data_IF_714211420646
#
_entry.id   IF_714211420646
#
_cell.length_a   1.000
_cell.length_b   1.000
_cell.length_c   1.000
_cell.angle_alpha   90.00
_cell.angle_beta   90.00
_cell.angle_gamma   90.00
#
_symmetry.space_group_name_H-M   'P 1'
#
loop_
_entity.id
_entity.type
_entity.pdbx_description
1 polymer ?
#
# COMPACT_ATOMS: atom_id res chain seq x y z
N UNK A 1 -18.23 -72.61 -4.93
CA UNK A 1 -17.93 -71.73 -6.46
C UNK A 1 -19.07 -71.34 -6.13
N UNK A 2 -18.88 -69.57 -6.20
CA UNK A 2 -17.45 -68.49 -6.25
C UNK A 2 -18.69 -67.54 -5.72
N UNK A 3 -18.05 -66.44 -4.75
CA UNK A 3 -18.48 -65.56 -4.11
C UNK A 3 -17.79 -64.11 -5.27
N UNK A 4 -17.73 -64.09 -6.20
CA UNK A 4 -17.58 -63.00 -7.58
C UNK A 4 -17.82 -62.58 -8.13
N UNK A 5 -19.45 -62.59 -8.42
CA UNK A 5 -20.21 -61.62 -9.47
C UNK A 5 -20.88 -60.54 -8.44
N UNK A 6 -20.80 -60.47 -7.19
CA UNK A 6 -21.72 -59.09 -6.80
C UNK A 6 -20.61 -57.99 -6.76
N UNK A 7 -19.21 -58.13 -7.18
CA UNK A 7 -18.73 -56.75 -7.14
C UNK A 7 -18.28 -56.50 -8.68
N UNK A 8 -18.77 -56.31 -9.65
CA UNK A 8 -18.82 -56.16 -10.69
C UNK A 8 -19.58 -54.92 -11.34
N UNK A 9 -20.72 -54.61 -10.53
CA UNK A 9 -21.44 -53.25 -10.55
C UNK A 9 -21.37 -51.99 -10.07
N UNK A 10 -20.18 -52.10 -8.93
CA UNK A 10 -19.68 -51.04 -8.17
C UNK A 10 -18.42 -50.54 -9.05
N UNK A 11 -17.61 -50.31 -9.99
CA UNK A 11 -16.58 -50.41 -10.78
C UNK A 11 -16.72 -49.71 -11.91
N UNK A 12 -18.28 -49.06 -12.25
CA UNK A 12 -18.11 -48.24 -13.44
C UNK A 12 -18.76 -46.93 -13.61
N UNK A 13 -19.28 -46.46 -11.96
CA UNK A 13 -18.64 -45.21 -11.90
C UNK A 13 -17.88 -44.54 -11.21
N UNK A 14 -16.62 -44.74 -11.78
CA UNK A 14 -15.36 -43.54 -11.60
C UNK A 14 -15.98 -42.45 -12.94
N UNK A 15 -16.52 -41.23 -12.32
CA UNK A 15 -16.98 -40.23 -12.31
C UNK A 15 -15.38 -39.72 -13.06
N UNK A 16 -15.26 -39.62 -14.87
CA UNK A 16 -14.60 -38.82 -15.15
C UNK A 16 -15.06 -37.01 -14.60
N UNK A 17 -14.65 -37.06 -13.23
CA UNK A 17 -14.40 -35.26 -13.35
C UNK A 17 -12.78 -35.14 -13.86
N UNK A 18 -13.34 -34.85 -15.34
CA UNK A 18 -12.73 -33.63 -15.70
C UNK A 18 -12.45 -32.38 -15.66
N UNK A 19 -11.50 -32.16 -14.92
CA UNK A 19 -11.16 -30.75 -14.44
C UNK A 19 -10.96 -29.98 -15.99
N UNK A 20 -12.44 -29.60 -16.08
CA UNK A 20 -12.50 -28.27 -17.08
C UNK A 20 -11.78 -27.39 -15.98
N UNK A 21 -10.39 -27.29 -16.50
CA UNK A 21 -9.54 -25.43 -16.81
C UNK A 21 -10.33 -25.09 -17.91
N UNK A 22 -11.58 -24.09 -16.91
CA UNK A 22 -11.91 -22.98 -17.52
C UNK A 22 -11.07 -22.39 -17.67
N UNK A 23 -9.93 -22.01 -18.28
CA UNK A 23 -9.25 -21.08 -19.13
C UNK A 23 -10.24 -20.19 -19.17
N UNK A 24 -10.48 -19.40 -18.44
CA UNK A 24 -11.28 -18.07 -19.04
C UNK A 24 -10.57 -17.71 -20.26
N UNK A 25 -11.13 -17.44 -20.94
CA UNK A 25 -10.58 -16.27 -22.32
C UNK A 25 -9.98 -15.23 -21.31
N UNK A 26 -9.08 -15.15 -20.51
CA UNK A 26 -8.68 -13.91 -20.14
C UNK A 26 -8.49 -12.95 -21.46
N UNK A 27 -9.44 -11.36 -21.84
CA UNK A 27 -8.94 -10.62 -22.55
C UNK A 27 -7.39 -10.37 -23.13
N UNK A 28 -6.58 -9.99 -23.62
CA UNK A 28 -5.69 -9.61 -23.61
C UNK A 28 -5.51 -8.55 -22.75
N UNK A 29 -4.67 -8.74 -21.95
CA UNK A 29 -4.49 -7.71 -20.47
C UNK A 29 -2.92 -7.44 -20.72
N UNK A 30 -2.73 -5.82 -20.66
CA UNK A 30 -1.68 -5.30 -20.64
C UNK A 30 -0.23 -5.85 -20.53
N UNK A 31 0.73 -6.05 -20.78
CA UNK A 31 2.08 -6.69 -20.04
C UNK A 31 3.16 -5.64 -19.96
N UNK A 32 3.79 -5.44 -18.86
CA UNK A 32 4.66 -4.33 -18.64
C UNK A 32 6.14 -5.09 -19.10
N UNK A 33 6.69 -4.74 -19.53
CA UNK A 33 8.29 -5.56 -19.64
C UNK A 33 9.03 -4.54 -19.12
N UNK A 34 9.50 -4.79 -17.88
CA UNK A 34 10.22 -3.93 -16.62
C UNK A 34 11.93 -3.31 -17.16
N UNK A 35 12.42 -4.19 -18.52
CA UNK A 35 13.48 -3.64 -18.59
C UNK A 35 13.13 -3.18 -20.32
N UNK A 36 12.51 -3.18 -21.19
CA UNK A 36 11.92 -2.43 -22.36
C UNK A 36 12.61 -0.67 -21.55
N UNK A 37 12.63 -0.11 -23.02
CA UNK A 37 12.91 0.94 -23.29
C UNK A 37 11.37 1.48 -23.87
N UNK A 38 10.92 2.40 -22.37
CA UNK A 38 9.31 2.88 -23.92
C UNK A 38 9.85 4.35 -23.90
N UNK A 39 9.01 4.89 -24.98
CA UNK A 39 8.75 6.23 -25.36
C UNK A 39 8.85 6.67 -23.65
N UNK A 40 9.41 7.86 -23.38
CA UNK A 40 9.63 8.53 -22.32
C UNK A 40 8.84 9.66 -22.62
N UNK A 41 8.34 10.82 -21.44
CA UNK A 41 7.93 11.70 -21.67
C UNK A 41 7.47 12.62 -20.02
N UNK A 42 7.67 13.84 -19.90
CA UNK A 42 7.54 14.76 -18.82
C UNK A 42 5.84 15.09 -18.40
N UNK A 43 5.12 13.99 -17.51
CA UNK A 43 3.56 14.59 -17.37
C UNK A 43 3.39 15.31 -16.04
N UNK A 44 2.81 16.85 -16.19
CA UNK A 44 2.70 17.20 -15.28
C UNK A 44 1.38 16.58 -14.64
N UNK A 45 1.08 16.58 -13.35
CA UNK A 45 0.06 15.75 -12.69
C UNK A 45 -1.31 16.86 -13.12
N UNK A 46 -1.30 18.00 -13.39
CA UNK A 46 -2.55 19.00 -13.63
C UNK A 46 -3.26 18.83 -15.02
N UNK A 47 -2.08 17.63 -15.74
CA UNK A 47 -2.60 17.64 -17.24
C UNK A 47 -3.53 16.70 -17.09
N UNK A 48 -3.17 15.28 -15.60
CA UNK A 48 -3.92 14.29 -15.98
C UNK A 48 -5.30 14.01 -14.77
N UNK A 49 -4.64 15.01 -13.73
CA UNK A 49 -5.54 14.91 -12.49
C UNK A 49 -5.94 16.48 -11.86
N UNK A 50 -6.64 16.65 -11.18
CA UNK A 50 -6.76 17.82 -10.15
C UNK A 50 -6.30 17.34 -9.15
N UNK A 51 -5.41 18.53 -9.24
CA UNK A 51 -4.36 18.53 -7.77
C UNK A 51 -4.74 19.78 -6.91
N UNK A 52 -5.22 19.55 -5.33
CA UNK A 52 -5.25 20.17 -4.57
C UNK A 52 -4.06 20.09 -3.09
N UNK A 53 -4.25 20.93 -2.76
CA UNK A 53 -2.98 21.50 -1.65
C UNK A 53 -3.41 21.89 -0.23
N UNK A 54 -3.58 21.27 0.79
CA UNK A 54 -4.59 21.08 2.11
C UNK A 54 -3.35 21.37 3.07
N UNK A 55 -2.68 22.59 3.29
CA UNK A 55 -1.83 22.85 4.90
C UNK A 55 -2.59 22.05 6.06
N UNK A 56 -2.41 21.49 6.76
CA UNK A 56 -2.68 20.72 8.11
C UNK A 56 -2.47 22.13 9.05
N UNK A 57 -3.51 22.34 9.82
CA UNK A 57 -3.67 23.44 10.84
C UNK A 57 -2.19 22.97 11.97
N UNK A 58 -1.50 23.47 11.97
CA UNK A 58 -0.20 23.71 13.25
C UNK A 58 -0.73 24.47 14.32
N UNK A 59 -0.92 23.67 15.50
CA UNK A 59 -0.81 24.53 16.98
C UNK A 59 -0.18 23.25 17.69
N UNK A 60 0.09 23.52 19.23
CA UNK A 60 0.52 22.58 20.08
C UNK A 60 0.39 21.17 20.15
N UNK A 61 -1.45 21.27 19.96
CA UNK A 61 -2.19 20.32 19.82
C UNK A 61 -2.16 19.45 18.86
N UNK A 62 -1.68 19.87 17.62
CA UNK A 62 -1.98 19.44 16.16
C UNK A 62 -0.43 19.38 15.43
N UNK A 63 0.63 19.42 15.93
CA UNK A 63 2.06 19.46 15.74
C UNK A 63 2.73 17.81 15.39
N UNK A 64 2.66 17.68 13.70
CA UNK A 64 3.48 16.15 13.32
C UNK A 64 4.91 16.18 13.27
N UNK A 65 5.59 15.37 13.95
CA UNK A 65 6.81 15.18 14.71
C UNK A 65 7.25 13.96 13.38
N UNK A 66 6.56 12.94 12.66
CA UNK A 66 6.23 12.32 11.75
C UNK A 66 5.60 12.03 10.76
N UNK A 67 5.07 12.39 9.62
CA UNK A 67 4.06 11.62 8.86
C UNK A 67 4.21 10.51 8.32
N UNK A 68 3.84 9.24 9.03
CA UNK A 68 3.92 8.19 8.91
C UNK A 68 3.10 7.59 8.14
N UNK A 69 1.93 8.17 8.13
CA UNK A 69 0.40 7.32 7.57
C UNK A 69 -0.58 8.09 7.55
N UNK A 70 -1.60 7.94 6.21
CA UNK A 70 -2.23 9.15 6.07
C UNK A 70 -3.46 8.52 5.16
N UNK A 71 -4.65 8.69 5.68
CA UNK A 71 -5.96 7.75 5.59
C UNK A 71 -6.32 10.10 4.82
N UNK A 72 -7.40 9.54 4.10
CA UNK A 72 -7.98 10.38 3.09
C UNK A 72 -9.38 10.33 2.93
N UNK A 73 -10.63 10.47 3.27
CA UNK A 73 -12.24 10.76 2.80
C UNK A 73 -12.45 11.73 2.12
N UNK A 74 -13.55 11.83 1.31
CA UNK A 74 -14.11 13.13 0.85
C UNK A 74 -14.12 14.59 2.06
N UNK A 75 -14.15 13.80 3.20
CA UNK A 75 -14.64 15.07 4.96
C UNK A 75 -13.43 14.93 5.72
N UNK A 76 -12.90 13.71 5.59
CA UNK A 76 -11.71 13.49 6.88
C UNK A 76 -10.40 13.12 6.32
N UNK A 77 -9.43 13.57 6.82
CA UNK A 77 -7.85 13.59 7.42
C UNK A 77 -7.74 12.73 8.14
N UNK A 78 -7.16 11.77 8.84
CA UNK A 78 -6.43 11.00 9.49
C UNK A 78 -5.24 10.59 9.77
N UNK A 79 -4.15 11.47 10.41
CA UNK A 79 -2.69 11.24 10.41
C UNK A 79 -2.14 10.32 11.10
N UNK A 80 -1.45 9.47 11.29
CA UNK A 80 -0.88 8.61 12.18
C UNK A 80 0.53 9.03 12.41
N UNK A 81 1.00 10.17 13.83
CA UNK A 81 2.07 10.02 13.77
C UNK A 81 2.92 9.03 15.27
N UNK A 82 3.62 8.31 14.78
CA UNK A 82 3.93 7.46 15.66
C UNK A 82 5.51 7.95 16.89
N UNK A 83 5.96 9.11 16.43
CA UNK A 83 6.67 9.40 17.74
C UNK A 83 5.79 10.04 18.44
N UNK A 84 4.74 10.87 18.34
CA UNK A 84 3.28 10.77 19.28
C UNK A 84 2.11 9.66 20.01
N UNK A 85 2.66 8.64 18.75
CA UNK A 85 2.32 7.63 19.35
C UNK A 85 0.42 7.67 19.00
N UNK A 86 0.06 8.59 18.14
CA UNK A 86 -1.25 9.30 18.20
C UNK A 86 -1.87 9.39 16.94
N UNK A 87 -3.61 9.28 16.87
CA UNK A 87 -4.19 9.38 15.45
C UNK A 87 -4.99 10.37 15.70
N UNK A 88 -4.76 11.69 14.56
CA UNK A 88 -4.72 12.97 14.51
C UNK A 88 -5.91 13.07 13.68
N UNK A 89 -6.94 14.23 13.84
CA UNK A 89 -7.85 13.97 12.59
C UNK A 89 -7.94 15.80 12.49
N UNK A 90 -8.40 15.93 11.16
CA UNK A 90 -8.70 17.07 10.24
C UNK A 90 -10.22 16.97 9.26
N UNK A 91 -10.19 17.72 9.46
CA UNK A 91 -11.20 18.03 8.36
C UNK A 91 -10.79 18.18 7.04
N UNK A 92 -11.73 18.03 5.36
CA UNK A 92 -10.78 18.25 4.55
C UNK A 92 -10.41 19.81 4.03
N UNK A 93 -10.36 20.55 4.94
CA UNK A 93 -9.83 22.04 4.69
C UNK A 93 -8.25 22.23 5.10
N UNK A 94 -7.98 20.59 6.18
CA UNK A 94 -6.74 21.14 7.07
C UNK A 94 -7.05 21.54 8.49
N UNK A 95 -8.35 21.88 8.92
CA UNK A 95 -8.29 22.12 10.07
C UNK A 95 -8.34 20.80 11.29
N UNK A 96 -7.43 20.98 12.28
CA UNK A 96 -7.63 20.49 13.52
C UNK A 96 -9.02 20.27 13.98
N UNK A 97 -9.32 18.37 14.19
CA UNK A 97 -10.64 18.00 14.69
C UNK A 97 -10.18 17.85 16.25
N UNK A 98 -9.17 16.84 16.09
CA UNK A 98 -8.73 16.42 17.47
C UNK A 98 -7.77 15.45 17.40
N UNK A 99 -7.26 14.92 18.20
CA UNK A 99 -6.36 13.61 18.07
C UNK A 99 -6.49 12.78 19.71
N UNK A 100 -5.73 11.38 19.47
CA UNK A 100 -6.26 10.36 20.78
C UNK A 100 -4.92 9.52 20.65
N UNK A 101 -4.66 9.16 21.28
CA UNK A 101 -3.28 8.03 22.07
C UNK A 101 -4.01 7.14 22.35
N UNK A 102 -4.17 6.03 22.33
CA UNK A 102 -4.15 4.32 23.59
C UNK A 102 -2.98 3.97 23.80
N UNK A 103 -1.43 4.71 23.82
CA UNK A 103 -0.36 3.89 24.12
C UNK A 103 -0.27 3.97 25.49
N UNK A 104 -0.02 2.31 25.86
CA UNK A 104 0.18 1.79 27.19
C UNK A 104 -0.16 0.43 27.38
N UNK A 105 -0.13 -0.17 28.60
CA UNK A 105 0.22 -1.61 28.37
C UNK A 105 -1.04 -2.20 29.15
N UNK A 106 -1.88 -1.07 29.16
CA UNK A 106 -3.63 -2.78 29.71
C UNK A 106 -4.33 -2.71 28.03
N UNK A 107 -5.35 -4.19 28.77
CA UNK A 107 -5.67 -4.77 27.83
C UNK A 107 -6.16 -4.01 26.20
N UNK A 108 -6.90 -2.94 26.52
CA UNK A 108 -7.62 -1.93 25.65
C UNK A 108 -6.36 -0.81 25.12
N UNK A 109 -5.14 -0.52 25.23
CA UNK A 109 -3.91 0.26 24.61
C UNK A 109 -2.99 -0.72 23.71
N UNK A 110 -2.66 -0.31 22.76
CA UNK A 110 -1.64 -0.33 22.36
C UNK A 110 0.03 -0.34 22.71
N UNK A 111 1.02 -0.89 23.02
CA UNK A 111 2.01 -0.94 23.03
C UNK A 111 3.07 -0.34 21.78
N UNK A 112 3.04 -1.27 20.77
CA UNK A 112 3.55 -1.40 19.15
C UNK A 112 2.58 -1.46 18.25
N UNK A 113 3.24 -0.39 17.64
CA UNK A 113 1.76 -0.74 16.39
C UNK A 113 2.70 -1.00 15.35
N UNK A 114 2.53 -2.63 14.51
CA UNK A 114 3.08 -2.78 13.45
C UNK A 114 2.30 -2.79 11.96
N UNK A 115 0.63 -3.00 12.02
CA UNK A 115 0.14 -2.22 10.91
C UNK A 115 -1.33 -1.99 11.03
N UNK A 116 -1.56 -1.16 10.49
CA UNK A 116 -3.03 -0.01 10.52
C UNK A 116 -3.73 0.02 9.79
N UNK A 117 -4.85 0.34 9.55
CA UNK A 117 -5.95 1.17 8.58
C UNK A 117 -6.58 1.45 9.17
N UNK A 118 -7.63 2.05 8.08
CA UNK A 118 -9.07 2.60 8.99
C UNK A 118 -10.44 2.22 8.00
N UNK A 119 -11.38 2.10 8.25
CA UNK A 119 -12.56 2.33 7.22
C UNK A 119 -13.33 3.67 8.26
N UNK A 120 -13.64 4.68 6.86
CA UNK A 120 -13.97 5.95 6.84
C UNK A 120 -15.60 5.47 7.19
N UNK A 121 -16.35 4.29 6.42
CA UNK A 121 -18.19 4.17 6.38
C UNK A 121 -18.27 3.67 7.92
N UNK A 122 -17.74 2.41 8.58
CA UNK A 122 -17.58 2.39 9.80
C UNK A 122 -16.86 3.24 10.89
N UNK A 123 -16.10 4.46 10.83
CA UNK A 123 -15.44 5.08 11.73
C UNK A 123 -14.79 4.40 12.80
N UNK A 124 -14.22 3.17 11.86
CA UNK A 124 -13.07 2.47 12.73
C UNK A 124 -11.78 2.63 12.40
N UNK A 125 -10.61 2.60 13.58
CA UNK A 125 -9.48 2.21 13.08
C UNK A 125 -8.94 1.01 13.51
N UNK A 126 -8.30 0.29 12.92
CA UNK A 126 -7.91 -1.11 12.79
C UNK A 126 -6.33 -1.37 12.77
N UNK A 127 -5.81 -1.78 14.31
CA UNK A 127 -4.23 -1.95 14.87
C UNK A 127 -4.15 -2.92 14.73
N UNK A 128 -2.72 -3.54 13.95
CA UNK A 128 -1.85 -4.68 14.39
C UNK A 128 -1.37 -4.68 15.59
N UNK A 129 -1.07 -5.27 16.43
CA UNK A 129 -0.16 -5.62 17.98
C UNK A 129 0.30 -6.61 17.66
N UNK A 130 1.84 -7.10 17.06
CA UNK A 130 1.84 -8.13 17.07
C UNK A 130 3.09 -8.12 18.24
N UNK A 131 2.89 -9.33 19.03
CA UNK A 131 3.69 -10.38 20.05
C UNK A 131 4.57 -10.72 19.79
N UNK A 132 5.94 -10.72 19.82
CA UNK A 132 7.57 -12.14 19.83
C UNK A 132 7.04 -13.12 20.67
N UNK A 133 7.01 -14.90 20.16
CA UNK A 133 6.73 -15.62 20.58
C UNK A 133 5.00 -15.99 21.27
N UNK A 134 4.09 -14.68 20.66
CA UNK A 134 2.31 -14.95 21.59
C UNK A 134 1.72 -14.39 20.26
N UNK A 135 0.25 -15.03 20.48
CA UNK A 135 -0.65 -14.67 19.33
C UNK A 135 -0.35 -12.87 19.22
N UNK A 136 -0.95 -12.46 18.36
CA UNK A 136 -1.50 -11.33 17.91
C UNK A 136 -2.37 -10.71 18.01
N UNK A 137 -2.82 -9.45 18.27
CA UNK A 137 -3.82 -8.73 18.21
C UNK A 137 -4.13 -7.90 16.92
N UNK A 138 -5.50 -7.51 16.38
CA UNK A 138 -6.78 -6.42 16.02
C UNK A 138 -7.06 -5.96 16.59
N UNK A 139 -6.49 -4.62 17.46
CA UNK A 139 -7.43 -3.76 18.47
C UNK A 139 -8.15 -2.92 17.39
N UNK A 140 -9.76 -2.48 17.97
CA UNK A 140 -10.26 -1.66 16.82
C UNK A 140 -11.17 -0.75 17.33
N UNK A 141 -10.66 0.05 17.34
CA UNK A 141 -11.09 1.53 18.00
C UNK A 141 -12.18 2.71 17.05
N UNK A 142 -13.11 3.35 17.82
CA UNK A 142 -14.12 4.21 17.03
C UNK A 142 -12.54 5.35 16.77
N UNK A 143 -13.23 6.40 16.03
CA UNK A 143 -12.53 7.66 15.51
C UNK A 143 -12.67 8.89 17.04
N UNK A 144 -13.56 8.49 17.91
CA UNK A 144 -13.14 8.95 18.79
C UNK A 144 -12.27 8.46 20.06
N UNK A 145 -11.59 7.52 19.38
CA UNK A 145 -10.88 6.28 20.49
C UNK A 145 -11.12 5.57 21.24
N UNK A 146 -12.10 5.45 20.94
CA UNK A 146 -12.96 4.20 22.17
C UNK A 146 -12.81 3.00 21.86
N UNK A 147 -12.16 1.72 22.63
CA UNK A 147 -11.89 0.57 22.27
C UNK A 147 -13.39 -0.20 21.57
N UNK A 148 -13.51 -0.56 20.72
CA UNK A 148 -14.60 -1.60 20.75
C UNK A 148 -14.93 -3.23 20.77
N UNK A 149 -13.78 -3.79 20.25
CA UNK A 149 -13.14 -5.34 20.23
C UNK A 149 -12.10 -5.05 19.87
N UNK A 150 -11.26 -6.73 19.97
CA UNK A 150 -10.39 -7.00 19.62
C UNK A 150 -10.33 -8.85 18.68
N UNK A 151 -9.61 -9.04 17.39
CA UNK A 151 -9.22 -10.49 17.05
C UNK A 151 -7.79 -11.08 17.76
N UNK A 152 -7.60 -12.42 17.80
CA UNK A 152 -6.23 -12.90 17.58
C UNK A 152 -6.28 -13.35 16.41
N UNK A 153 -4.43 -13.18 16.36
CA UNK A 153 -3.96 -13.39 15.09
C UNK A 153 -3.54 -14.30 15.69
N UNK A 154 -3.39 -15.53 14.58
CA UNK A 154 -2.32 -16.71 15.27
C UNK A 154 -0.94 -16.21 15.13
N UNK A 155 -0.21 -17.22 16.10
CA UNK A 155 1.21 -16.86 16.46
C UNK A 155 1.69 -17.29 15.15
N UNK A 156 1.05 -17.95 14.45
CA UNK A 156 1.77 -18.81 13.02
C UNK A 156 1.97 -17.71 11.83
N UNK A 157 1.83 -16.46 12.04
CA UNK A 157 1.56 -15.52 10.93
C UNK A 157 1.92 -14.18 11.58
N UNK A 158 2.46 -13.42 10.45
CA UNK A 158 2.51 -12.02 10.84
C UNK A 158 1.86 -11.15 9.92
N UNK A 159 0.77 -10.67 10.39
CA UNK A 159 0.06 -9.34 9.10
C UNK A 159 0.02 -8.12 8.94
N UNK A 160 0.38 -7.73 7.77
CA UNK A 160 -0.27 -6.54 7.15
C UNK A 160 -1.60 -6.08 6.74
N UNK A 161 -2.37 -5.52 6.93
CA UNK A 161 -3.51 -4.90 6.59
C UNK A 161 -3.92 -3.76 6.50
N UNK A 162 -5.01 -4.04 5.36
CA UNK A 162 -5.24 -2.95 4.22
C UNK A 162 -6.68 -3.16 4.44
N UNK A 163 -8.08 -2.15 4.29
CA UNK A 163 -9.23 -1.87 4.38
C UNK A 163 -9.66 -2.48 2.96
N UNK A 164 -10.89 -3.38 2.67
CA UNK A 164 -10.85 -3.57 1.28
C UNK A 164 -12.27 -3.12 1.01
N UNK A 165 -13.26 -3.48 2.01
CA UNK A 165 -15.13 -3.06 2.26
C UNK A 165 -15.33 -3.09 3.22
N UNK A 166 -16.56 -2.78 3.86
CA UNK A 166 -17.60 -2.75 4.79
C UNK A 166 -17.39 -4.28 5.34
N UNK A 167 -17.24 -5.50 5.06
CA UNK A 167 -17.18 -6.53 5.78
C UNK A 167 -15.74 -7.37 5.89
N UNK A 168 -14.86 -7.03 5.00
CA UNK A 168 -13.17 -7.53 4.97
C UNK A 168 -12.23 -6.54 5.46
N UNK A 169 -11.38 -7.18 6.31
CA UNK A 169 -9.58 -6.60 5.29
C UNK A 169 -9.26 -7.30 4.63
N UNK A 170 -8.45 -6.55 4.06
CA UNK A 170 -7.29 -7.37 3.46
C UNK A 170 -6.09 -8.02 4.07
N UNK A 171 -5.44 -9.11 4.21
CA UNK A 171 -4.25 -9.58 4.78
C UNK A 171 -3.53 -10.46 4.27
N UNK A 172 -1.99 -9.74 4.28
CA UNK A 172 -0.65 -10.36 4.17
C UNK A 172 -0.36 -11.04 4.65
N UNK A 173 0.27 -12.24 5.33
CA UNK A 173 0.85 -12.61 6.22
C UNK A 173 2.79 -12.33 5.27
N UNK A 174 3.26 -11.61 6.26
CA UNK A 174 4.53 -11.33 6.01
C UNK A 174 5.86 -11.72 6.95
N UNK A 175 5.42 -12.65 7.57
CA UNK A 175 6.00 -13.29 8.74
C UNK A 175 7.57 -14.10 7.92
N UNK A 176 8.39 -13.49 7.96
CA UNK A 176 9.72 -14.16 7.79
C UNK A 176 10.58 -13.95 6.62
N UNK A 177 9.15 -12.58 5.72
CA UNK A 177 9.82 -12.49 4.36
C UNK A 177 10.92 -11.57 4.38
N UNK A 178 12.18 -11.67 3.21
CA UNK A 178 12.94 -10.45 3.90
C UNK A 178 14.11 -10.75 4.36
N UNK A 179 13.93 -11.86 5.17
CA UNK A 179 15.01 -12.78 5.80
C UNK A 179 15.38 -14.04 5.68
N UNK A 180 16.62 -13.96 5.12
CA UNK A 180 17.79 -14.74 4.42
C UNK A 180 17.78 -16.29 5.16
N UNK A 181 17.46 -16.34 6.87
CA UNK A 181 17.66 -17.28 7.21
C UNK A 181 15.86 -18.13 7.45
N UNK A 182 15.22 -17.18 7.07
CA UNK A 182 13.58 -17.60 6.86
C UNK A 182 12.81 -18.45 5.65
N UNK A 183 12.08 -19.40 6.07
CA UNK A 183 11.14 -19.70 4.82
C UNK A 183 9.85 -19.43 4.86
N UNK A 184 9.40 -18.12 4.21
CA UNK A 184 7.66 -17.54 4.57
C UNK A 184 6.78 -18.20 3.67
N UNK A 185 5.62 -17.86 4.33
CA UNK A 185 4.51 -18.67 3.71
C UNK A 185 4.31 -18.48 2.13
N UNK A 186 4.02 -19.58 0.63
CA UNK A 186 3.69 -19.18 -0.04
C UNK A 186 2.26 -18.94 -0.43
N UNK A 187 1.47 -19.29 0.53
CA UNK A 187 -0.17 -18.77 0.17
C UNK A 187 -0.23 -17.49 1.25
N UNK A 188 0.07 -16.71 1.42
CA UNK A 188 0.25 -15.39 2.06
C UNK A 188 -0.77 -14.07 2.35
N UNK A 189 -2.15 -14.66 0.83
CA UNK A 189 -2.85 -13.33 0.90
C UNK A 189 -4.61 -14.12 1.42
N UNK A 190 -5.18 -13.45 2.68
CA UNK A 190 -6.23 -13.95 3.00
C UNK A 190 -7.37 -12.55 2.94
N UNK A 191 -8.32 -12.61 3.28
CA UNK A 191 -9.29 -11.79 3.88
C UNK A 191 -9.98 -12.34 5.31
N UNK A 192 -9.95 -10.82 5.85
CA UNK A 192 -10.40 -11.53 7.60
C UNK A 192 -11.51 -10.74 7.47
N UNK A 193 -12.84 -11.03 8.36
CA UNK A 193 -13.68 -10.52 8.43
C UNK A 193 -13.92 -9.93 9.66
N UNK A 194 -14.70 -8.42 9.19
CA UNK A 194 -14.52 -7.14 10.17
C UNK A 194 -15.63 -7.60 11.33
N UNK A 195 -16.66 -8.59 11.10
CA UNK A 195 -17.43 -9.29 12.35
C UNK A 195 -16.91 -10.21 13.03
N UNK A 196 -16.55 -11.47 12.55
CA UNK A 196 -16.07 -12.72 13.08
C UNK A 196 -14.35 -12.62 13.53
N UNK A 197 -13.48 -11.94 12.80
CA UNK A 197 -11.91 -11.99 12.94
C UNK A 197 -11.43 -13.09 12.06
N UNK A 198 -12.56 -14.06 11.74
CA UNK A 198 -12.10 -15.16 10.70
C UNK A 198 -11.12 -15.06 9.22
N UNK A 199 -9.79 -15.69 9.12
CA UNK A 199 -9.46 -15.61 8.21
C UNK A 199 -9.68 -16.45 6.64
N UNK A 200 -9.99 -15.93 5.39
CA UNK A 200 -10.44 -17.00 5.10
C UNK A 200 -8.85 -16.65 3.45
N UNK A 201 -8.44 -17.92 2.98
CA UNK A 201 -7.87 -17.81 2.35
C UNK A 201 -8.05 -17.53 0.84
N UNK A 202 -7.14 -17.26 0.27
CA UNK A 202 -7.13 -15.84 -1.05
C UNK A 202 -6.59 -17.15 -2.17
N UNK A 203 -6.33 -18.03 -1.71
CA UNK A 203 -5.51 -19.09 -2.58
C UNK A 203 -4.50 -18.75 -3.90
N UNK A 204 -3.87 -17.60 -3.20
CA UNK A 204 -3.03 -17.37 -4.31
C UNK A 204 -1.48 -17.31 -4.09
N UNK A 205 -0.91 -18.43 -4.99
CA UNK A 205 0.46 -19.14 -4.23
C UNK A 205 1.52 -18.22 -4.95
N UNK A 206 2.54 -17.42 -4.18
CA UNK A 206 3.65 -17.25 -4.71
C UNK A 206 5.08 -17.67 -4.27
N UNK A 207 5.79 -18.24 -5.13
CA UNK A 207 6.82 -18.65 -5.55
C UNK A 207 8.02 -18.33 -5.15
N UNK A 208 8.37 -17.14 -5.54
CA UNK A 208 9.59 -15.90 -5.20
C UNK A 208 9.15 -15.30 -4.61
N UNK A 209 8.73 -15.33 -3.03
CA UNK A 209 8.35 -14.57 -2.19
C UNK A 209 9.21 -13.58 -1.89
N UNK A 210 9.44 -12.06 -1.86
CA UNK A 210 10.10 -11.27 -1.31
C UNK A 210 8.78 -9.87 -0.87
N UNK A 211 9.95 -9.01 -0.26
CA UNK A 211 9.09 -7.09 0.03
C UNK A 211 9.99 -6.35 -0.20
N UNK A 212 9.80 -5.11 0.16
CA UNK A 212 10.13 -4.10 -0.10
C UNK A 212 11.09 -3.84 1.37
N UNK A 213 11.93 -4.91 2.00
CA UNK A 213 12.77 -4.56 3.15
C UNK A 213 14.00 -5.25 2.79
N UNK A 214 15.45 -4.69 2.85
CA UNK A 214 16.42 -5.16 2.81
C UNK A 214 16.96 -5.54 4.85
N UNK A 215 17.20 -6.63 4.63
CA UNK A 215 18.01 -6.90 6.02
C UNK A 215 19.13 -7.44 6.02
N UNK A 216 20.46 -6.30 6.86
CA UNK A 216 21.65 -6.77 7.11
C UNK A 216 21.61 -7.06 8.02
N UNK A 217 21.95 -8.02 8.68
CA UNK A 217 22.85 -8.77 10.15
C UNK A 217 24.26 -8.87 10.13
N UNK A 218 24.42 -8.51 11.18
CA UNK A 218 26.02 -8.64 11.40
C UNK A 218 25.92 -8.78 12.85
N UNK A 219 27.03 -10.03 12.81
CA UNK A 219 27.01 -10.67 14.31
C UNK A 219 28.57 -9.80 14.81
N UNK A 220 28.30 -8.92 16.22
CA UNK A 220 29.59 -7.97 16.59
C UNK A 220 29.97 -8.72 17.73
N UNK A 221 29.34 -9.80 18.66
CA UNK A 221 29.49 -10.79 19.40
C UNK A 221 28.91 -11.39 19.62
N UNK A 222 29.42 -12.51 20.34
CA UNK A 222 28.34 -13.99 20.58
C UNK A 222 27.24 -13.61 21.32
N UNK A 223 26.62 -12.28 22.14
CA UNK A 223 25.81 -12.07 22.44
C UNK A 223 25.18 -10.88 21.56
N UNK A 224 25.77 -10.07 20.86
CA UNK A 224 25.17 -9.17 20.25
C UNK A 224 25.32 -9.22 18.44
N UNK A 225 24.08 -9.31 17.56
CA UNK A 225 23.67 -9.38 16.16
C UNK A 225 23.30 -7.73 16.13
N UNK A 226 23.74 -6.61 15.17
CA UNK A 226 23.30 -5.79 14.98
C UNK A 226 22.43 -6.47 13.52
N UNK A 227 21.35 -5.77 13.61
CA UNK A 227 20.00 -5.67 11.81
C UNK A 227 20.20 -4.22 12.10
N UNK A 228 20.29 -4.39 10.31
CA UNK A 228 20.22 -2.72 9.60
C UNK A 228 18.97 -3.45 9.05
N UNK A 229 17.81 -2.39 8.78
CA UNK A 229 16.48 -3.09 7.84
C UNK A 229 16.72 -1.54 7.22
N UNK A 230 16.84 -1.61 6.27
CA UNK A 230 16.43 -0.46 4.30
C UNK A 230 15.32 -0.62 4.49
N UNK A 231 13.94 -0.06 4.08
CA UNK A 231 12.87 -0.17 3.34
C UNK A 231 12.86 0.63 2.11
N UNK A 232 11.85 0.61 1.55
CA UNK A 232 11.66 0.93 -0.32
C UNK A 232 9.88 1.55 -0.15
N UNK A 233 9.60 2.62 -0.03
CA UNK A 233 8.86 2.70 -0.19
C UNK A 233 7.85 2.24 -1.39
N UNK A 234 7.56 1.17 -1.21
CA UNK A 234 6.92 0.72 -2.70
C UNK A 234 6.01 -0.59 -2.17
N UNK A 235 4.77 -0.25 -1.94
CA UNK A 235 3.72 -1.27 -1.80
C UNK A 235 2.92 -2.57 -2.71
N UNK A 236 3.15 -3.79 -2.44
CA UNK A 236 2.90 -4.65 -3.08
C UNK A 236 1.04 -4.94 -3.10
N UNK A 237 0.47 -4.59 -1.93
CA UNK A 237 -0.77 -4.17 -1.88
C UNK A 237 -1.03 -2.85 -1.88
N UNK A 238 -2.02 -2.61 -2.47
CA UNK A 238 -2.89 -0.87 -2.05
C UNK A 238 -4.13 -0.93 -2.97
N UNK A 239 -5.01 -0.04 -1.75
CA UNK A 239 -5.68 0.34 -1.93
C UNK A 239 -6.48 1.95 -2.27
N UNK A 240 -7.34 2.07 -3.31
CA UNK A 240 -7.85 3.53 -3.75
C UNK A 240 -9.05 2.97 -4.17
N UNK A 241 -9.97 3.91 -3.18
CA UNK A 241 -11.51 3.48 -3.44
C UNK A 241 -11.87 2.31 -2.87
N UNK A 242 -13.12 1.87 -3.64
CA UNK A 242 -12.96 0.42 -3.59
C UNK A 242 -12.36 -0.86 -4.20
N UNK A 243 -11.14 -0.02 -5.26
CA UNK A 243 -10.33 -0.93 -5.51
C UNK A 243 -9.30 -1.36 -4.94
N UNK A 244 -8.83 -2.67 -4.64
CA UNK A 244 -7.77 -2.84 -4.04
C UNK A 244 -6.82 -4.09 -5.30
N UNK A 245 -5.53 -3.71 -5.45
CA UNK A 245 -4.34 -4.62 -6.41
C UNK A 245 -3.71 -5.12 -5.43
N UNK A 246 -3.54 -6.15 -6.17
CA UNK A 246 -2.16 -6.92 -5.73
C UNK A 246 -0.97 -7.57 -6.79
N UNK A 247 -0.37 -6.49 -6.79
CA UNK A 247 1.06 -5.88 -7.40
C UNK A 247 2.34 -6.96 -6.54
N UNK A 248 2.24 -7.65 -6.31
CA UNK A 248 2.89 -8.53 -5.22
C UNK A 248 4.45 -9.14 -6.14
N UNK A 249 5.24 -8.37 -5.78
CA UNK A 249 7.19 -8.25 -6.59
C UNK A 249 7.03 -9.65 -6.96
N UNK A 250 6.92 -10.79 -6.28
CA UNK A 250 7.01 -12.21 -6.86
C UNK A 250 5.97 -12.54 -8.01
N UNK A 251 5.22 -12.29 -8.06
CA UNK A 251 4.11 -12.42 -9.00
C UNK A 251 4.92 -11.93 -10.77
N UNK A 252 3.88 -12.92 -11.45
CA UNK A 252 4.07 -11.94 -12.67
C UNK A 252 2.85 -11.52 -13.32
N UNK A 253 2.29 -11.61 -12.27
CA UNK A 253 -0.09 -11.00 -13.26
C UNK A 253 0.26 -9.99 -11.49
N UNK A 254 -0.63 -9.16 -12.23
CA UNK A 254 -1.04 -8.63 -11.35
C UNK A 254 -3.02 -7.98 -11.11
N UNK A 255 -3.18 -8.14 -10.11
CA UNK A 255 -4.73 -8.62 -9.95
C UNK A 255 -5.56 -7.43 -9.12
N UNK A 256 -6.84 -7.40 -9.51
CA UNK A 256 -7.58 -6.67 -8.74
C UNK A 256 -8.85 -7.09 -7.86
N UNK A 257 -8.66 -7.10 -6.49
CA UNK A 257 -9.84 -8.16 -5.98
C UNK A 257 -11.43 -7.58 -6.47
N UNK A 258 -11.80 -8.11 -6.78
CA UNK A 258 -13.76 -7.87 -6.74
C UNK A 258 -14.62 -9.44 -6.68
N UNK A 259 -15.66 -8.22 -5.88
CA UNK A 259 -16.34 -9.36 -5.20
C UNK A 259 -15.58 -10.92 -4.56
N UNK A 260 -14.80 -10.43 -4.16
CA UNK A 260 -13.50 -11.37 -2.82
C UNK A 260 -12.89 -12.59 -3.93
N UNK A 261 -12.85 -12.01 -5.34
CA UNK A 261 -12.24 -12.96 -6.41
C UNK A 261 -11.17 -12.10 -7.01
N UNK A 262 -9.92 -12.51 -7.06
CA UNK A 262 -8.43 -11.97 -8.20
C UNK A 262 -8.49 -11.86 -9.43
N UNK A 263 -9.21 -10.84 -9.58
CA UNK A 263 -8.73 -10.22 -11.23
C UNK A 263 -7.57 -10.17 -12.09
N UNK A 264 -7.10 -10.78 -12.73
CA UNK A 264 -6.01 -10.27 -13.74
C UNK A 264 -6.14 -9.27 -14.08
N UNK A 265 -5.25 -8.09 -13.76
CA UNK A 265 -5.75 -6.57 -14.74
C UNK A 265 -4.33 -6.40 -15.74
N UNK A 266 -2.99 -6.82 -15.43
CA UNK A 266 -2.03 -6.43 -15.80
C UNK A 266 -1.06 -7.87 -15.72
N UNK A 267 -0.11 -7.97 -16.77
CA UNK A 267 0.98 -9.03 -16.53
C UNK A 267 2.30 -8.40 -16.53
N UNK A 268 3.68 -9.08 -15.94
CA UNK A 268 4.58 -8.24 -15.57
C UNK A 268 5.95 -9.23 -16.50
N UNK A 269 6.69 -8.97 -17.15
CA UNK A 269 7.88 -9.61 -18.23
C UNK A 269 9.56 -8.93 -17.75
N UNK A 270 10.42 -9.91 -17.55
CA UNK A 270 11.61 -9.39 -17.33
C UNK A 270 12.06 -8.36 -16.31
N UNK A 271 11.18 -9.31 -15.45
CA UNK A 271 11.36 -9.00 -13.73
C UNK A 271 12.43 -8.93 -13.00
N UNK A 272 13.44 -9.36 -13.68
CA UNK A 272 14.86 -9.59 -12.83
C UNK A 272 15.99 -8.79 -14.03
N UNK A 273 17.43 -7.88 -13.83
CA UNK A 273 17.79 -6.66 -14.19
C UNK A 273 19.12 -8.17 -14.69
N UNK A 274 19.71 -7.06 -15.54
CA UNK A 274 20.88 -8.37 -16.00
C UNK A 274 22.26 -8.09 -15.11
N UNK A 275 21.72 -7.56 -14.01
CA UNK A 275 22.75 -7.63 -12.66
C UNK A 275 22.22 -9.01 -11.23
N UNK A 276 20.80 -9.43 -12.09
CA UNK A 276 19.99 -10.49 -10.71
C UNK A 276 19.39 -9.95 -10.08
N UNK A 277 18.86 -8.46 -9.46
CA UNK A 277 18.01 -7.67 -8.68
C UNK A 277 16.69 -7.96 -9.23
N UNK A 278 15.85 -8.36 -8.25
CA UNK A 278 13.87 -8.19 -8.66
C UNK A 278 13.81 -6.74 -8.95
N UNK A 279 12.95 -6.52 -9.67
CA UNK A 279 11.99 -5.15 -9.44
C UNK A 279 10.77 -5.55 -8.21
N UNK A 280 10.75 -4.45 -7.54
CA UNK A 280 9.17 -4.27 -7.04
C UNK A 280 8.28 -3.57 -7.88
N UNK A 281 7.15 -4.02 -7.54
CA UNK A 281 6.22 -2.71 -8.26
C UNK A 281 4.60 -2.53 -7.19
N UNK A 282 4.22 -1.59 -7.57
CA UNK A 282 3.13 -1.01 -7.26
C UNK A 282 2.10 -0.08 -8.20
N UNK A 283 1.16 -0.63 -7.92
CA UNK A 283 -0.27 -0.25 -8.77
C UNK A 283 -0.42 1.30 -8.06
N UNK A 284 -0.21 2.56 -8.63
CA UNK A 284 -0.71 3.76 -7.40
C UNK A 284 -1.85 4.05 -7.82
N UNK A 285 -2.59 4.29 -8.88
CA UNK A 285 -4.07 4.13 -9.46
C UNK A 285 -4.69 3.11 -10.74
N UNK A 286 -6.06 3.26 -10.98
CA UNK A 286 -6.53 2.62 -12.29
C UNK A 286 -8.01 3.32 -12.17
N UNK A 287 -8.30 4.11 -13.36
CA UNK A 287 -9.33 4.64 -13.97
C UNK A 287 -9.46 3.80 -14.94
N UNK A 288 -10.43 4.19 -15.62
CA UNK A 288 -11.19 3.67 -16.75
C UNK A 288 -10.02 3.68 -18.10
N UNK A 289 -9.62 4.93 -17.97
CA UNK A 289 -8.32 5.06 -19.26
C UNK A 289 -6.97 5.05 -18.66
N UNK A 290 -7.12 5.03 -17.22
CA UNK A 290 -5.30 4.82 -16.86
C UNK A 290 -5.26 3.79 -16.09
N UNK A 291 -4.02 3.32 -16.46
CA UNK A 291 -3.67 2.35 -15.22
C UNK A 291 -1.70 2.95 -14.82
N UNK A 292 -1.46 3.48 -13.60
CA UNK A 292 -0.07 3.90 -12.96
C UNK A 292 0.53 2.81 -12.66
N UNK A 293 1.60 2.19 -13.53
CA UNK A 293 2.53 1.39 -12.43
C UNK A 293 3.75 1.64 -11.86
N UNK A 294 3.92 2.07 -10.70
CA UNK A 294 5.37 1.91 -10.57
C UNK A 294 6.26 0.90 -9.93
N UNK A 295 7.76 0.93 -10.67
CA UNK A 295 8.44 -0.14 -10.25
C UNK A 295 9.78 0.49 -10.00
N UNK A 296 10.31 -0.67 -9.13
CA UNK A 296 12.02 -0.10 -8.47
C UNK A 296 12.87 -0.94 -8.83
N UNK A 297 13.89 -1.10 -8.90
CA UNK A 297 15.03 -1.99 -8.76
C UNK A 297 15.36 -2.21 -7.54
N UNK A 298 15.22 -3.63 -6.38
CA UNK A 298 15.32 -3.28 -4.90
C UNK A 298 17.45 -3.86 -5.00
N UNK A 299 17.48 -2.14 -5.09
CA UNK A 299 18.62 -1.93 -5.13
C UNK A 299 18.78 -0.41 -4.34
N UNK A 300 19.96 -0.59 -3.32
CA UNK A 300 20.43 1.14 -2.78
C UNK A 300 20.25 1.81 -3.41
N UNK A 301 20.24 2.05 -4.72
CA UNK A 301 19.95 3.08 -5.73
C UNK A 301 18.97 3.08 -6.33
N UNK A 302 18.41 3.83 -5.69
CA UNK A 302 17.01 4.03 -5.74
C UNK A 302 16.21 5.08 -7.52
N UNK A 303 15.72 3.86 -8.27
CA UNK A 303 15.67 5.21 -9.69
C UNK A 303 14.16 4.56 -9.54
N UNK A 304 13.25 5.50 -9.53
CA UNK A 304 11.56 4.77 -9.64
C UNK A 304 11.58 5.12 -11.46
N UNK A 305 10.90 4.18 -11.73
CA UNK A 305 9.65 4.01 -13.42
C UNK A 305 8.31 4.49 -12.78
N UNK A 306 7.80 4.77 -13.50
CA UNK A 306 6.52 4.74 -13.80
C UNK A 306 6.04 4.75 -15.30
N UNK A 307 5.39 3.66 -15.31
CA UNK A 307 4.60 3.27 -16.70
C UNK A 307 3.43 3.62 -16.70
N UNK A 308 2.87 4.44 -17.67
CA UNK A 308 1.05 4.78 -17.71
C UNK A 308 1.08 3.85 -18.77
N UNK A 309 0.16 3.06 -18.62
CA UNK A 309 -0.69 2.58 -19.37
C UNK A 309 -2.03 3.07 -19.85
N UNK A 310 -1.99 3.76 -21.39
CA UNK A 310 -3.34 3.73 -21.59
C UNK A 310 -4.22 2.78 -22.28
N UNK A 311 -5.41 2.85 -21.43
CA UNK A 311 -6.46 1.64 -21.72
C UNK A 311 -7.34 1.87 -23.19
N UNK A 312 -7.49 3.05 -23.56
CA UNK A 312 -8.16 2.71 -24.66
C UNK A 312 -7.20 2.80 -25.56
N UNK A 313 -6.24 3.20 -25.69
CA UNK A 313 -5.39 3.28 -26.81
C UNK A 313 -4.64 2.01 -26.82
N UNK A 314 -4.08 0.96 -26.05
CA UNK A 314 -3.51 0.07 -25.83
C UNK A 314 -1.88 0.50 -25.68
N UNK A 315 -1.71 1.47 -24.78
CA UNK A 315 -0.41 1.62 -25.23
C UNK A 315 0.32 2.28 -23.75
N UNK A 316 1.19 1.28 -23.92
CA UNK A 316 2.42 1.72 -22.48
C UNK A 316 3.59 2.76 -22.64
N UNK A 317 3.84 3.62 -21.98
CA UNK A 317 4.52 4.49 -21.79
C UNK A 317 5.38 5.15 -20.70
N UNK A 318 6.75 5.36 -20.42
CA UNK A 318 7.46 5.83 -19.46
C UNK A 318 6.99 7.29 -19.04
N UNK A 319 6.54 7.62 -17.73
CA UNK A 319 6.20 8.95 -17.42
C UNK A 319 6.85 9.90 -16.62
N UNK A 320 7.61 10.73 -16.52
CA UNK A 320 8.29 11.43 -15.75
C UNK A 320 7.21 12.45 -14.82
N UNK A 321 6.67 11.98 -13.68
CA UNK A 321 6.05 12.95 -13.28
C UNK A 321 6.42 14.25 -12.61
N UNK A 322 5.86 15.38 -12.24
CA UNK A 322 6.04 16.35 -11.91
C UNK A 322 5.13 17.47 -11.33
N UNK A 323 5.37 18.47 -10.59
CA UNK A 323 4.17 19.32 -10.09
C UNK A 323 4.54 20.65 -10.87
N UNK A 324 3.61 21.13 -11.95
CA UNK A 324 3.26 21.92 -12.67
C UNK A 324 3.96 23.63 -12.06
N UNK A 325 2.91 22.93 -10.46
CA UNK A 325 3.35 24.66 -9.74
C UNK A 325 4.80 25.10 -8.84
N UNK A 326 5.63 24.33 -9.21
CA UNK A 326 6.98 24.14 -9.37
C UNK A 326 7.59 23.19 -8.37
N UNK A 327 7.27 22.11 -8.32
CA UNK A 327 8.12 21.03 -8.26
C UNK A 327 8.35 20.07 -8.73
N UNK A 328 9.78 20.01 -9.39
CA UNK A 328 10.34 19.12 -10.43
C UNK A 328 10.65 17.64 -10.47
N UNK A 329 10.42 16.33 -11.36
CA UNK A 329 10.08 15.38 -10.89
C UNK A 329 11.57 14.82 -10.33
N UNK A 330 12.62 15.17 -10.28
CA UNK A 330 13.83 14.77 -9.22
C UNK A 330 13.50 15.21 -7.82
N UNK A 331 12.75 16.74 -7.64
CA UNK A 331 12.63 17.02 -6.04
C UNK A 331 11.43 16.21 -5.73
N UNK A 332 10.52 15.52 -6.79
CA UNK A 332 9.68 14.58 -6.19
C UNK A 332 10.13 13.06 -5.50
N UNK A 333 11.09 12.72 -6.45
CA UNK A 333 11.99 11.44 -5.77
C UNK A 333 13.02 11.80 -4.54
N UNK A 334 13.69 12.79 -4.53
CA UNK A 334 14.64 13.25 -3.18
C UNK A 334 14.06 13.78 -2.03
N UNK A 335 12.80 14.54 -2.18
CA UNK A 335 12.27 15.16 -0.82
C UNK A 335 11.57 14.07 -0.31
N UNK A 336 12.45 12.84 0.72
CA UNK A 336 12.08 11.63 1.92
C UNK A 336 10.38 11.19 0.93
N UNK A 337 10.15 10.74 -0.19
CA UNK A 337 9.70 9.90 -0.70
C UNK A 337 8.10 10.04 -0.74
N UNK A 338 8.27 11.67 -1.50
CA UNK A 338 7.08 12.29 -2.34
C UNK A 338 6.83 10.93 -3.59
N UNK A 339 7.03 10.21 -3.67
CA UNK A 339 6.55 9.64 -4.72
C UNK A 339 5.25 9.38 -4.61
N UNK A 340 4.08 9.70 -6.22
CA UNK A 340 3.11 9.40 -6.32
C UNK A 340 2.24 7.36 -5.57
N UNK A 341 1.48 7.71 -4.18
CA UNK A 341 1.78 6.61 -4.05
C UNK A 341 0.21 6.13 -3.46
N UNK A 342 -0.64 5.19 -3.45
CA UNK A 342 -1.63 4.76 -2.97
C UNK A 342 -1.29 3.58 -1.61
N UNK A 343 -0.19 3.33 -1.45
CA UNK A 343 0.36 2.22 -0.23
C UNK A 343 0.45 2.99 1.15
N UNK A 344 -0.02 2.10 1.76
CA UNK A 344 0.40 2.42 3.33
C UNK A 344 -1.01 3.26 3.49
N UNK A 345 -1.72 3.70 2.73
CA UNK A 345 -2.84 4.87 3.44
C UNK A 345 -4.99 3.95 3.08
N UNK A 346 -5.63 4.74 2.94
CA UNK A 346 -7.14 4.32 2.34
C UNK A 346 -7.14 5.79 1.77
N UNK A 347 -7.27 5.71 0.31
CA UNK A 347 -7.52 7.39 -0.38
C UNK A 347 -8.35 7.39 -1.13
N UNK A 348 -9.50 8.32 -1.73
CA UNK A 348 -10.51 8.24 -2.62
C UNK A 348 -10.10 7.76 -3.57
N UNK A 349 -11.45 7.45 -4.66
CA UNK A 349 -11.42 6.39 -5.79
C UNK A 349 -10.35 7.62 -6.30
N UNK A 350 -9.42 7.09 -7.30
CA UNK A 350 -8.48 7.70 -8.38
C UNK A 350 -7.33 8.64 -7.92
N UNK A 351 -6.32 8.72 -6.57
CA UNK A 351 -6.47 9.84 -5.68
C UNK A 351 -5.20 9.15 -5.28
N UNK A 352 -4.07 9.66 -5.41
CA UNK A 352 -2.52 9.37 -4.92
C UNK A 352 -2.56 10.93 -3.77
N UNK A 353 -1.89 10.62 -3.23
CA UNK A 353 -1.65 11.48 -1.54
C UNK A 353 -0.09 11.34 -1.29
N UNK A 354 0.72 12.41 -1.48
CA UNK A 354 2.07 12.74 -0.92
C UNK A 354 1.49 13.80 -0.01
N UNK A 355 2.95 14.76 0.30
CA UNK A 355 3.26 15.74 0.93
C UNK A 355 4.19 16.61 0.95
N UNK A 356 4.38 17.79 1.12
CA UNK A 356 5.41 19.25 0.91
C UNK A 356 5.80 20.14 2.47
N UNK A 357 6.74 19.37 2.93
CA UNK A 357 7.26 19.98 3.87
C UNK A 357 7.44 21.42 4.10
N UNK A 358 6.99 21.98 4.69
CA UNK A 358 6.91 23.78 4.99
C UNK A 358 8.19 24.50 4.60
N UNK A 359 8.99 24.06 4.98
CA UNK A 359 10.31 24.57 4.83
C UNK A 359 11.47 24.59 3.28
N UNK A 360 10.26 23.08 2.93
CA UNK A 360 10.87 22.74 1.34
C UNK A 360 10.17 24.03 0.65
N UNK A 361 8.64 24.09 0.93
CA UNK A 361 8.00 25.45 -0.23
C UNK A 361 8.63 26.85 0.04
N UNK A 362 8.62 27.11 1.58
CA UNK A 362 9.07 28.57 1.81
C UNK A 362 10.17 28.72 1.06
N UNK A 363 11.30 27.56 1.10
CA UNK A 363 12.72 27.97 0.31
C UNK A 363 12.40 28.36 -1.27
N UNK A 364 11.94 27.20 -1.72
CA UNK A 364 11.03 27.31 -3.35
C UNK A 364 10.43 28.88 -3.63
N UNK A 365 9.46 28.94 -2.67
CA UNK A 365 8.92 30.68 -2.86
C UNK A 365 10.15 31.41 -2.48
N UNK A 366 11.44 31.12 -1.49
CA UNK A 366 12.22 32.72 -1.74
C UNK A 366 12.98 32.96 -3.00
N UNK A 367 12.85 31.77 -3.52
CA UNK A 367 13.83 31.26 -5.17
C UNK A 367 13.04 31.94 -6.27
N UNK A 368 11.74 31.90 -5.77
CA UNK A 368 10.60 32.46 -6.87
C UNK A 368 9.98 31.13 -7.80
N UNK A 369 10.31 29.69 -7.48
CA UNK A 369 10.18 29.06 -8.29
C UNK A 369 8.28 28.67 -8.71
N UNK A 370 8.21 28.81 -7.34
CA UNK A 370 6.71 28.18 -7.14
C UNK A 370 5.43 29.43 -7.61
N UNK A 371 4.40 28.66 -8.03
CA UNK A 371 3.52 28.77 -9.34
C UNK A 371 2.16 28.56 -8.71
N UNK A 372 1.47 28.99 -9.69
CA UNK A 372 -0.24 28.97 -9.17
C UNK A 372 -1.16 28.28 -7.59
N UNK A 373 -1.87 27.44 -7.77
CA UNK A 373 -2.18 27.44 -6.25
C UNK A 373 -1.30 27.03 -5.04
N UNK A 374 0.29 26.52 -5.67
CA UNK A 374 0.59 25.88 -4.36
C UNK A 374 1.22 27.06 -4.15
N UNK A 375 2.28 28.06 -4.90
CA UNK A 375 2.43 29.42 -4.24
C UNK A 375 1.47 30.19 -3.29
N UNK A 376 0.24 30.22 -3.50
CA UNK A 376 -0.77 30.86 -2.72
C UNK A 376 -1.07 30.15 -1.22
N UNK A 377 -0.98 28.81 -1.48
CA UNK A 377 -0.53 27.79 -0.24
C UNK A 377 0.22 28.01 0.75
N UNK A 378 1.79 28.42 0.43
CA UNK A 378 3.33 28.56 0.39
C UNK A 378 2.90 29.65 1.17
N UNK A 379 2.75 31.60 0.38
CA UNK A 379 2.62 32.60 0.85
C UNK A 379 2.41 32.37 2.53
N UNK A 380 1.59 31.75 2.69
CA UNK A 380 0.42 31.88 3.86
C UNK A 380 1.26 31.01 4.96
N UNK A 381 2.09 29.70 4.93
CA UNK A 381 2.95 28.99 5.80
C UNK A 381 4.14 30.08 6.85
N UNK A 382 3.99 29.48 7.73
CA UNK A 382 5.73 29.54 8.59
C UNK A 382 6.24 28.01 8.82
N UNK A 383 7.49 28.63 8.82
CA UNK A 383 9.10 27.41 8.86
C UNK A 383 8.44 25.71 10.35
N UNK A 384 7.36 26.33 10.97
CA UNK A 384 7.62 25.40 11.72
C UNK A 384 5.85 24.50 11.41
N UNK A 385 5.31 24.94 10.31
CA UNK A 385 4.07 24.39 10.35
C UNK A 385 3.92 22.80 9.63
N UNK A 386 3.55 22.47 9.65
CA UNK A 386 2.87 21.24 9.50
C UNK A 386 2.33 20.77 7.90
N UNK A 387 3.16 19.85 7.38
CA UNK A 387 2.80 20.14 6.08
C UNK A 387 2.02 19.86 5.38
N UNK A 388 2.08 20.39 3.87
CA UNK A 388 1.17 20.54 2.97
C UNK A 388 0.76 19.12 2.17
N UNK A 389 -0.48 18.85 2.71
CA UNK A 389 -0.72 17.47 1.92
C UNK A 389 -0.91 17.90 0.54
N UNK A 390 -0.77 17.10 -0.50
CA UNK A 390 -0.54 16.82 -1.94
C UNK A 390 -1.91 15.98 -2.39
N UNK A 391 -3.25 16.36 -2.93
CA UNK A 391 -3.73 14.97 -2.99
C UNK A 391 -4.03 15.04 -4.88
N UNK A 392 -3.41 14.41 -5.87
CA UNK A 392 -3.31 14.19 -7.09
C UNK A 392 -4.77 13.10 -7.85
N UNK A 393 -5.80 13.64 -7.72
CA UNK A 393 -6.91 13.25 -8.29
C UNK A 393 -7.22 12.86 -9.48
N UNK A 394 -7.29 11.93 -10.42
CA UNK A 394 -6.76 11.44 -11.64
C UNK A 394 -8.44 11.60 -12.05
N UNK A 395 -8.46 12.30 -13.60
CA UNK A 395 -9.73 12.33 -14.19
C UNK A 395 -9.77 10.84 -14.82
N UNK A 396 -11.39 10.74 -14.50
CA UNK A 396 -11.55 9.69 -15.86
C UNK A 396 -11.66 9.60 -17.07
#
# INVERSE_FOLDING_TARGET
>A
MNRLSRYLWLLAGCLFFASCKETQKTGNIPTFDLQKEYPQRELAYQDVADVEYIPLETTDSSLIKTLAYKFVSDDKIIIFDPLNAGYMFFDHSGKYLGSFSRKGQSGTEYVNIWGQTVDFDLEEIYVYEQRHGLPGYIKVYTFDGEYKRRWTVPQEISIEIVNYNKDYLFVEDVRGVDWDDRDPSHDPYYLMSKKTGELQPLRLHVEDRFRNNLYYSKEISETFTSVTNISFPVWPITQCGEQLFVADFGLDTIYSLKDTHLVPIAAKENRTTSKGNKFMTEVCMMTDKYLLLHAVDKLISYTPKYYLYDRENDKIEQVILYDRDGVSALEVVSVRGVSPSCGGGVFPAHTVVFQYGASYLLEKLEKGELKGKLKEVAEKLDVEDNPVLVLVKFKE
#
